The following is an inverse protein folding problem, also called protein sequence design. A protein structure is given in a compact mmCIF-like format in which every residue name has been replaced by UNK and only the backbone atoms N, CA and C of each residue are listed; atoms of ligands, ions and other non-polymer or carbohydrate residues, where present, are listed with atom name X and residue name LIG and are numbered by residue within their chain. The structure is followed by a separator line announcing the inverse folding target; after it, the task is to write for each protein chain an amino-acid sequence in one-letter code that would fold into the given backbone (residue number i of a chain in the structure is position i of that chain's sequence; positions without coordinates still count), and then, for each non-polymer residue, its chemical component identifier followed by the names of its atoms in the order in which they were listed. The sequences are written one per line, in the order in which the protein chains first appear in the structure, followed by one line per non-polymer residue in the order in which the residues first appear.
data_IF_679195683602
#
_entry.id   IF_679195683602
#
_cell.length_a   1.000
_cell.length_b   1.000
_cell.length_c   1.000
_cell.angle_alpha   90.00
_cell.angle_beta   90.00
_cell.angle_gamma   90.00
#
_symmetry.space_group_name_H-M   'P 1'
#
loop_
_entity.id
_entity.type
_entity.pdbx_description
1 polymer ?
#
# COMPACT_ATOMS: atom_id res chain seq x y z
N UNK A 1 -13.19 12.53 -11.06
CA UNK A 1 -11.86 13.75 -10.72
C UNK A 1 -11.28 12.05 -10.31
N UNK A 2 -9.93 12.74 -10.20
CA UNK A 2 -8.67 12.49 -9.73
C UNK A 2 -8.62 12.01 -8.20
N UNK A 3 -8.08 10.67 -7.53
CA UNK A 3 -8.41 10.33 -5.78
C UNK A 3 -7.78 11.78 -5.13
N UNK A 4 -6.99 12.40 -5.74
CA UNK A 4 -6.86 13.88 -5.19
C UNK A 4 -7.52 14.81 -4.74
N UNK A 5 -8.34 15.15 -5.97
CA UNK A 5 -9.00 16.25 -6.51
C UNK A 5 -10.36 15.33 -5.61
N UNK A 6 -10.57 14.26 -5.06
CA UNK A 6 -11.41 14.00 -3.86
C UNK A 6 -10.97 14.55 -2.73
N UNK A 7 -10.26 14.42 -2.40
CA UNK A 7 -9.52 14.96 -1.15
C UNK A 7 -9.24 16.19 -0.89
N UNK A 8 -9.07 16.58 -1.74
CA UNK A 8 -8.29 18.11 -1.59
C UNK A 8 -9.38 19.06 -1.90
N UNK A 9 -10.26 18.79 -2.61
CA UNK A 9 -11.70 19.67 -2.85
C UNK A 9 -10.85 20.66 -4.27
N UNK A 10 -10.06 20.44 -4.55
CA UNK A 10 -9.45 21.63 -5.96
C UNK A 10 -8.23 20.60 -6.77
N UNK A 11 -9.53 20.48 -7.89
CA UNK A 11 -9.14 19.84 -9.30
C UNK A 11 -7.77 20.71 -9.65
N UNK A 12 -6.76 19.76 -9.70
CA UNK A 12 -5.52 19.98 -10.77
C UNK A 12 -5.30 18.62 -11.26
N UNK A 13 -5.21 18.87 -12.51
CA UNK A 13 -4.56 17.27 -13.35
C UNK A 13 -3.45 17.27 -13.27
N UNK A 14 -3.43 16.10 -12.38
CA UNK A 14 -2.07 15.12 -12.27
C UNK A 14 -2.27 14.18 -13.46
N UNK A 15 -0.62 14.13 -14.22
CA UNK A 15 -0.61 13.59 -15.47
C UNK A 15 -1.54 12.97 -16.09
N UNK A 16 -1.04 13.98 -17.61
CA UNK A 16 -1.91 13.74 -19.25
C UNK A 16 -2.33 12.37 -19.67
N UNK A 17 -3.81 13.15 -19.73
CA UNK A 17 -4.51 12.35 -20.48
C UNK A 17 -4.31 12.01 -22.32
N UNK A 18 -3.46 11.12 -22.72
CA UNK A 18 -3.23 11.05 -23.88
C UNK A 18 -4.20 10.21 -24.70
N UNK A 19 -5.05 11.24 -25.12
CA UNK A 19 -6.33 10.54 -26.51
C UNK A 19 -5.92 10.00 -27.33
N UNK A 20 -6.27 8.83 -27.05
CA UNK A 20 -6.06 8.21 -28.76
C UNK A 20 -7.31 7.43 -28.83
N UNK A 21 -7.88 8.69 -30.02
CA UNK A 21 -9.33 8.11 -30.48
C UNK A 21 -9.66 6.68 -30.94
N UNK A 22 -10.80 6.48 -30.89
CA UNK A 22 -10.80 5.22 -31.51
C UNK A 22 -12.55 4.84 -31.91
N UNK A 23 -12.99 4.65 -33.25
CA UNK A 23 -13.72 5.33 -33.78
C UNK A 23 -15.07 3.52 -32.79
N UNK A 24 -16.02 4.10 -32.74
CA UNK A 24 -17.11 3.24 -31.76
C UNK A 24 -18.02 2.87 -33.53
N UNK A 25 -18.22 0.84 -32.91
CA UNK A 25 -18.96 0.43 -33.94
C UNK A 25 -20.16 0.19 -33.18
N UNK A 26 -21.40 0.43 -33.27
CA UNK A 26 -22.55 0.81 -32.84
C UNK A 26 -23.54 -0.21 -32.46
N UNK A 27 -22.89 -1.87 -32.89
CA UNK A 27 -23.76 -3.01 -33.28
C UNK A 27 -23.15 -4.21 -31.64
N UNK A 28 -21.67 -3.77 -30.63
CA UNK A 28 -21.85 -4.60 -29.96
C UNK A 28 -21.77 -3.99 -28.85
N UNK A 29 -23.09 -3.41 -28.14
CA UNK A 29 -23.58 -3.04 -26.67
C UNK A 29 -24.95 -3.51 -26.21
N UNK A 30 -25.27 -4.88 -26.45
CA UNK A 30 -26.24 -5.56 -25.83
C UNK A 30 -25.66 -6.47 -24.90
N UNK A 31 -24.29 -6.95 -24.92
CA UNK A 31 -24.28 -8.36 -23.91
C UNK A 31 -23.20 -8.22 -22.76
N UNK A 32 -22.76 -7.43 -22.61
CA UNK A 32 -21.88 -7.20 -21.52
C UNK A 32 -22.47 -6.07 -20.01
N UNK A 33 -23.56 -5.61 -19.93
CA UNK A 33 -24.31 -5.63 -18.48
C UNK A 33 -24.14 -6.30 -17.10
N UNK A 34 -23.57 -6.26 -16.95
CA UNK A 34 -23.62 -6.93 -15.21
C UNK A 34 -22.47 -7.29 -14.72
N UNK A 35 -21.55 -6.59 -14.63
CA UNK A 35 -20.20 -6.28 -13.24
C UNK A 35 -19.71 -5.28 -13.54
N UNK A 36 -20.05 -4.69 -12.26
CA UNK A 36 -18.80 -3.39 -12.21
C UNK A 36 -17.49 -3.65 -12.06
N UNK A 37 -17.17 -2.97 -13.37
CA UNK A 37 -15.51 -3.54 -13.51
C UNK A 37 -15.34 -2.30 -12.58
N UNK A 38 -14.30 -2.89 -11.21
CA UNK A 38 -13.54 -2.64 -10.36
C UNK A 38 -12.54 -1.61 -10.69
N UNK A 39 -12.68 -0.71 -10.83
CA UNK A 39 -11.55 -0.06 -11.75
C UNK A 39 -9.91 -0.54 -10.90
N UNK A 40 -9.22 -0.45 -11.52
CA UNK A 40 -7.58 -1.06 -10.97
C UNK A 40 -7.15 -0.14 -10.96
N UNK A 41 -6.62 -0.48 -9.96
CA UNK A 41 -5.53 0.78 -8.93
C UNK A 41 -4.65 1.16 -10.02
N UNK A 42 -4.52 2.12 -10.24
CA UNK A 42 -3.38 2.60 -11.30
C UNK A 42 -2.43 2.83 -10.29
N UNK A 43 -0.90 2.81 -10.59
CA UNK A 43 0.32 3.03 -9.85
C UNK A 43 0.25 4.30 -9.17
N UNK A 44 0.12 5.40 -9.94
CA UNK A 44 -0.36 6.65 -9.70
C UNK A 44 -0.82 6.69 -7.92
N UNK A 45 -2.36 6.19 -8.20
CA UNK A 45 -3.08 5.94 -7.11
C UNK A 45 -2.50 5.33 -5.48
N UNK A 46 -1.86 4.84 -5.66
CA UNK A 46 -0.80 3.98 -4.92
C UNK A 46 -0.04 4.46 -4.36
N UNK A 47 0.91 5.39 -5.39
CA UNK A 47 2.13 6.01 -4.64
C UNK A 47 1.25 7.25 -3.50
N UNK A 48 0.03 7.57 -4.33
CA UNK A 48 -0.35 8.98 -3.66
C UNK A 48 -0.87 8.46 -2.38
N UNK A 49 -1.47 7.25 -2.26
CA UNK A 49 -1.55 6.54 -1.19
C UNK A 49 -1.26 6.23 0.14
N UNK A 50 0.23 5.75 -0.45
CA UNK A 50 1.41 5.45 0.37
C UNK A 50 1.82 6.97 1.22
N UNK A 51 1.82 7.99 0.52
CA UNK A 51 2.60 9.10 0.77
C UNK A 51 1.65 9.70 1.77
N UNK A 52 -0.03 9.55 1.56
CA UNK A 52 -0.77 10.39 2.29
C UNK A 52 -0.76 9.30 4.04
N UNK A 53 -0.45 8.29 3.49
CA UNK A 53 -0.67 7.66 4.89
C UNK A 53 0.80 7.27 5.45
N UNK A 54 2.07 7.49 4.95
CA UNK A 54 3.50 7.71 5.55
C UNK A 54 3.30 8.98 6.18
N UNK A 55 2.74 10.17 5.60
CA UNK A 55 2.42 11.46 6.24
C UNK A 55 1.78 11.42 7.24
N UNK A 56 0.69 10.56 7.95
CA UNK A 56 0.03 10.39 8.82
C UNK A 56 0.79 9.54 10.26
N UNK A 57 1.70 8.54 9.77
CA UNK A 57 2.28 7.65 10.63
C UNK A 57 4.06 8.80 11.00
N UNK A 58 4.45 9.68 10.64
CA UNK A 58 5.34 10.38 10.73
C UNK A 58 4.88 11.31 11.55
N UNK A 59 3.70 11.75 11.71
CA UNK A 59 3.03 12.99 12.55
C UNK A 59 2.44 12.19 13.81
N UNK A 60 2.85 11.22 13.73
CA UNK A 60 1.74 10.24 14.82
C UNK A 60 2.94 10.95 16.24
N UNK A 61 3.54 10.61 16.71
CA UNK A 61 4.40 11.21 17.42
C UNK A 61 4.61 12.56 18.07
N UNK A 62 3.76 13.84 17.11
CA UNK A 62 3.41 14.86 17.09
C UNK A 62 5.42 15.88 16.88
N UNK A 63 6.14 14.83 16.45
CA UNK A 63 7.39 15.43 15.75
C UNK A 63 7.61 15.12 14.53
N UNK A 64 7.85 16.22 13.64
CA UNK A 64 8.60 15.85 12.15
C UNK A 64 9.84 15.42 12.36
N UNK A 65 10.84 14.57 11.95
CA UNK A 65 11.78 13.91 12.30
C UNK A 65 12.32 14.25 10.46
N UNK A 66 13.41 15.07 10.96
CA UNK A 66 14.28 14.96 9.17
C UNK A 66 14.77 13.38 8.82
N UNK A 67 15.08 12.68 9.31
CA UNK A 67 15.35 11.43 9.48
C UNK A 67 14.60 11.02 9.03
N UNK A 68 13.27 10.73 9.49
CA UNK A 68 12.40 10.34 8.89
C UNK A 68 12.29 10.50 7.08
N UNK A 69 11.99 11.93 7.25
CA UNK A 69 11.55 12.52 5.71
C UNK A 69 12.71 12.03 4.88
N UNK A 70 14.08 11.35 5.02
CA UNK A 70 14.98 11.43 4.30
C UNK A 70 15.00 9.80 3.94
N UNK A 71 14.67 9.23 5.05
CA UNK A 71 14.19 7.82 5.04
C UNK A 71 13.13 7.70 3.76
N UNK A 72 11.95 7.86 3.97
CA UNK A 72 10.57 7.87 2.75
C UNK A 72 11.20 8.19 1.68
N UNK A 73 12.02 9.17 1.44
CA UNK A 73 12.37 9.97 0.24
C UNK A 73 13.49 8.88 -0.25
N UNK A 74 14.47 8.02 0.60
CA UNK A 74 15.36 7.14 -0.01
C UNK A 74 14.30 6.28 -0.29
N UNK A 75 13.70 5.60 0.48
CA UNK A 75 12.52 4.77 -0.21
C UNK A 75 12.01 4.61 -1.43
N UNK A 76 11.90 5.46 -1.63
CA UNK A 76 10.47 6.04 -2.64
C UNK A 76 11.55 6.15 -4.31
N UNK A 77 12.92 6.98 -3.57
CA UNK A 77 13.94 6.99 -5.00
C UNK A 77 14.61 5.65 -5.23
N UNK A 78 14.73 4.35 -4.15
CA UNK A 78 14.79 3.09 -4.53
C UNK A 78 14.18 2.19 -5.60
N UNK A 79 12.45 2.79 -4.97
CA UNK A 79 11.27 1.86 -5.64
C UNK A 79 11.26 2.55 -6.96
N UNK A 80 10.62 3.90 -6.96
CA UNK A 80 10.51 4.83 -8.03
C UNK A 80 11.72 5.06 -9.22
N UNK A 81 13.08 5.58 -8.73
CA UNK A 81 13.38 6.13 -9.24
C UNK A 81 13.93 7.71 -8.74
N UNK A 82 14.86 8.35 -9.26
CA UNK A 82 15.34 10.14 -8.70
C UNK A 82 14.27 10.78 -8.72
N UNK A 83 13.30 10.96 -10.43
CA UNK A 83 12.78 11.47 -10.99
C UNK A 83 11.37 11.45 -10.37
N UNK A 84 10.67 9.97 -10.69
CA UNK A 84 9.07 10.10 -9.81
C UNK A 84 9.23 10.33 -8.35
N UNK A 85 10.26 10.22 -7.48
CA UNK A 85 10.44 10.27 -6.32
C UNK A 85 10.14 12.04 -6.04
N UNK A 86 10.90 12.81 -6.40
CA UNK A 86 11.31 13.54 -6.22
C UNK A 86 9.84 14.75 -6.92
N UNK A 87 9.20 14.40 -7.55
CA UNK A 87 7.62 14.74 -8.26
C UNK A 87 6.46 13.75 -6.93
N UNK A 88 6.83 13.17 -6.23
CA UNK A 88 6.44 12.80 -4.93
C UNK A 88 6.25 13.50 -3.92
N UNK A 89 7.78 13.93 -3.75
CA UNK A 89 7.82 14.58 -2.32
C UNK A 89 7.32 16.16 -2.58
N UNK A 90 7.41 16.70 -3.45
CA UNK A 90 6.44 17.76 -4.28
C UNK A 90 5.26 17.43 -3.11
N UNK A 91 4.70 16.80 -4.04
CA UNK A 91 3.24 16.33 -3.75
C UNK A 91 2.85 15.97 -1.82
N UNK A 92 3.97 15.04 -1.24
CA UNK A 92 3.86 15.04 0.18
C UNK A 92 4.60 16.21 0.70
N UNK A 93 5.37 17.59 0.61
CA UNK A 93 5.56 18.54 0.80
C UNK A 93 4.03 19.25 1.36
N UNK A 94 3.14 18.75 0.03
CA UNK A 94 1.95 19.76 0.12
C UNK A 94 0.62 19.30 1.40
N UNK A 95 0.95 17.88 1.00
CA UNK A 95 -0.06 17.01 2.08
C UNK A 95 0.36 16.92 3.33
N UNK A 96 2.02 17.05 3.83
CA UNK A 96 1.91 17.37 5.18
C UNK A 96 1.41 18.65 5.69
N UNK A 97 1.62 19.61 5.27
CA UNK A 97 0.82 20.71 6.10
C UNK A 97 -0.81 20.84 5.88
N UNK A 98 -1.39 19.77 5.21
CA UNK A 98 -3.06 19.76 5.31
C UNK A 98 -3.47 18.74 6.67
N UNK A 99 -4.53 19.42 7.41
CA UNK A 99 -4.82 18.45 8.41
C UNK A 99 -5.74 17.08 7.93
N UNK A 100 -5.71 16.01 7.23
CA UNK A 100 -5.70 14.67 6.44
C UNK A 100 -6.64 13.94 7.41
N UNK A 101 -7.93 13.22 7.80
CA UNK A 101 -8.50 12.76 8.06
C UNK A 101 -8.41 10.49 7.70
N UNK A 102 -7.09 10.87 8.95
CA UNK A 102 -7.07 9.05 8.22
C UNK A 102 -8.07 8.50 7.77
N UNK A 103 -9.17 8.76 8.59
CA UNK A 103 -10.37 7.46 7.87
C UNK A 103 -11.01 7.70 7.18
N UNK A 104 -11.49 8.72 6.71
CA UNK A 104 -11.83 9.15 5.39
C UNK A 104 -10.96 8.80 3.95
N UNK A 105 -9.24 8.96 4.08
CA UNK A 105 -8.49 8.51 3.18
C UNK A 105 -8.18 7.04 3.29
N UNK A 106 -8.09 6.24 4.24
CA UNK A 106 -8.63 4.52 4.38
C UNK A 106 -9.66 4.31 3.82
N UNK A 107 -10.48 4.81 4.12
CA UNK A 107 -12.39 4.55 3.21
C UNK A 107 -12.03 4.59 1.66
N UNK A 108 -11.48 5.40 1.63
CA UNK A 108 -11.43 5.41 0.41
C UNK A 108 -10.35 5.05 -0.67
N UNK A 109 -8.87 3.94 -0.10
CA UNK A 109 -8.33 3.77 -0.59
C UNK A 109 -9.16 1.85 -0.54
N UNK A 110 -9.88 1.55 0.90
CA UNK A 110 -10.50 0.08 0.44
C UNK A 110 -10.98 0.38 -0.32
N UNK A 111 -12.24 1.45 -1.58
CA UNK A 111 -13.25 1.17 -1.83
C UNK A 111 -12.24 1.08 -3.71
N UNK A 112 -11.10 2.27 -3.73
CA UNK A 112 -10.20 1.99 -5.02
C UNK A 112 -9.15 0.33 -4.99
N UNK A 113 -8.67 -0.02 -3.95
CA UNK A 113 -7.86 -0.70 -4.11
C UNK A 113 -8.37 -2.35 -3.86
N UNK A 114 -7.82 -3.26 -4.52
CA UNK A 114 -8.13 -4.94 -4.11
C UNK A 114 -7.53 -5.11 -2.91
N UNK A 115 -7.75 -6.38 -2.30
CA UNK A 115 -7.07 -6.85 -0.97
C UNK A 115 -5.72 -6.69 -0.86
N UNK A 116 -4.82 -7.37 -2.29
CA UNK A 116 -3.61 -7.76 -2.15
C UNK A 116 -3.15 -6.55 -2.27
N UNK A 117 -3.38 -5.04 -2.95
CA UNK A 117 -2.78 -3.65 -3.27
C UNK A 117 -2.73 -3.43 -1.47
N UNK A 118 -3.82 -3.51 -1.09
CA UNK A 118 -3.76 -3.28 0.59
C UNK A 118 -2.98 -3.70 1.50
N UNK A 119 -2.32 -5.22 1.41
CA UNK A 119 -1.86 -5.32 2.07
C UNK A 119 -0.51 -5.11 1.95
N UNK A 120 0.23 -5.22 0.47
CA UNK A 120 1.07 -4.30 0.05
C UNK A 120 1.38 -3.47 0.17
N UNK A 121 0.39 -2.10 0.65
CA UNK A 121 0.60 -0.93 1.37
C UNK A 121 0.81 -1.25 2.62
N UNK A 122 0.42 -2.00 3.45
CA UNK A 122 0.59 -2.15 4.77
C UNK A 122 2.00 -2.37 5.00
N UNK A 123 2.48 -3.04 3.93
CA UNK A 123 4.03 -3.68 4.09
C UNK A 123 4.72 -2.64 3.68
N UNK A 124 4.54 -1.75 3.17
CA UNK A 124 5.53 -0.90 2.91
C UNK A 124 5.66 0.61 3.71
N UNK A 125 4.50 0.24 4.72
CA UNK A 125 4.15 1.42 5.73
C UNK A 125 5.04 0.61 7.15
N UNK A 126 5.14 -0.51 7.45
CA UNK A 126 6.21 -0.61 8.07
C UNK A 126 7.30 -0.88 7.60
N UNK A 127 7.55 -1.04 6.56
CA UNK A 127 8.86 -0.51 5.72
C UNK A 127 9.39 0.89 6.08
N UNK A 128 8.64 1.72 6.00
CA UNK A 128 8.83 3.40 6.41
C UNK A 128 9.14 3.74 7.70
N UNK A 129 8.10 3.01 9.10
CA UNK A 129 8.01 2.65 10.12
C UNK A 129 9.25 2.15 10.59
N UNK A 130 10.38 1.03 10.09
CA UNK A 130 10.96 0.63 10.22
C UNK A 130 12.44 1.11 9.77
N UNK A 131 12.58 2.16 8.96
CA UNK A 131 13.65 2.74 8.21
C UNK A 131 14.85 3.34 8.96
N UNK A 132 14.47 4.07 9.79
CA UNK A 132 14.93 4.02 11.36
C UNK A 132 15.53 3.09 12.04
N UNK A 133 14.95 2.44 12.42
CA UNK A 133 15.53 1.01 13.47
C UNK A 133 14.79 0.85 14.13
N UNK A 134 13.96 1.92 14.46
CA UNK A 134 12.94 1.43 16.37
C UNK A 134 11.56 2.07 15.38
N UNK A 135 10.84 1.41 15.32
CA UNK A 135 9.11 1.65 15.52
C UNK A 135 8.55 1.95 16.88
N UNK A 136 8.00 3.28 17.04
CA UNK A 136 7.45 3.80 17.87
C UNK A 136 6.44 3.13 18.73
N UNK A 137 5.81 2.95 19.80
CA UNK A 137 4.11 2.46 19.85
C UNK A 137 3.32 3.20 19.39
N UNK A 138 3.37 4.69 19.86
CA UNK A 138 2.62 5.44 18.40
C UNK A 138 2.48 5.43 17.04
N UNK A 139 3.42 5.11 16.06
CA UNK A 139 3.66 4.53 14.86
C UNK A 139 2.82 3.10 14.88
N UNK A 140 2.93 2.45 15.44
CA UNK A 140 2.29 0.81 15.58
C UNK A 140 0.73 1.29 15.75
N UNK A 141 0.81 2.15 16.84
CA UNK A 141 -1.10 2.17 17.16
C UNK A 141 -1.85 3.05 15.76
N UNK A 142 -0.88 3.72 14.60
CA UNK A 142 -1.61 4.29 14.14
C UNK A 142 -1.44 3.24 12.86
N UNK A 143 -0.92 2.26 12.72
CA UNK A 143 -0.69 1.47 11.51
C UNK A 143 -1.45 0.31 11.69
N UNK A 144 -1.93 -0.26 13.03
CA UNK A 144 -2.75 -0.86 13.54
C UNK A 144 -4.27 -0.25 13.09
N UNK A 145 -4.71 1.35 13.67
CA UNK A 145 -6.08 1.69 13.16
C UNK A 145 -5.98 2.13 11.59
N UNK A 146 -4.95 2.36 10.58
CA UNK A 146 -5.19 2.36 9.66
C UNK A 146 -5.06 1.07 9.41
N UNK A 147 -5.01 -0.57 9.31
CA UNK A 147 -4.97 -1.42 9.19
C UNK A 147 -6.78 -1.66 9.29
N UNK A 148 -7.20 -1.19 10.21
CA UNK A 148 -8.73 -1.37 10.67
C UNK A 148 -9.53 -0.98 9.69
N UNK A 149 -9.05 0.60 9.34
CA UNK A 149 -9.85 1.46 8.75
C UNK A 149 -9.94 0.84 6.78
N UNK A 150 -8.66 0.11 6.64
CA UNK A 150 -8.57 -0.37 5.36
C UNK A 150 -9.14 -1.98 5.08
N UNK A 151 -9.80 -2.45 6.04
CA UNK A 151 -10.00 -3.46 6.08
C UNK A 151 -9.71 -4.94 6.05
N UNK A 152 -8.74 -4.77 6.25
CA UNK A 152 -7.20 -5.69 6.22
C UNK A 152 -7.28 -6.36 8.47
N UNK A 153 -7.37 -7.55 8.15
CA UNK A 153 -7.89 -8.86 9.47
C UNK A 153 -6.81 -8.43 10.23
N UNK A 154 -6.84 -8.62 11.14
CA UNK A 154 -5.93 -8.70 12.75
C UNK A 154 -4.78 -9.65 12.32
N UNK A 155 -5.10 -10.85 12.02
CA UNK A 155 -3.96 -12.16 11.30
C UNK A 155 -3.20 -11.36 10.17
N UNK A 156 -3.91 -10.70 9.15
CA UNK A 156 -3.30 -10.14 8.50
C UNK A 156 -1.79 -9.14 8.91
N UNK A 157 -2.29 -8.36 9.93
CA UNK A 157 -1.76 -7.19 10.12
C UNK A 157 -0.35 -8.19 11.21
N UNK A 158 -0.57 -8.93 12.24
CA UNK A 158 0.18 -9.88 12.53
C UNK A 158 1.35 -10.63 11.77
N UNK A 159 0.85 -11.17 10.77
CA UNK A 159 1.89 -11.89 9.83
C UNK A 159 2.66 -11.20 9.01
N UNK A 160 2.16 -9.57 8.43
CA UNK A 160 3.05 -8.35 8.14
C UNK A 160 4.07 -7.74 8.50
N UNK A 161 3.60 -7.79 10.09
CA UNK A 161 4.48 -7.20 11.37
C UNK A 161 5.19 -8.37 11.85
N UNK A 162 5.39 -9.66 11.76
CA UNK A 162 6.48 -10.60 11.87
C UNK A 162 7.32 -10.15 11.00
N UNK A 163 7.24 -10.30 9.50
CA UNK A 163 8.12 -10.11 8.71
C UNK A 163 9.38 -8.90 8.73
N UNK A 164 8.96 -7.96 9.52
CA UNK A 164 9.38 -6.85 9.77
C UNK A 164 10.85 -7.12 11.58
N UNK A 165 9.96 -8.10 12.27
CA UNK A 165 10.70 -8.49 13.43
C UNK A 165 11.96 -9.86 13.12
N UNK A 166 13.05 -9.99 13.63
CA UNK A 166 14.08 -11.42 13.58
C UNK A 166 13.35 -11.72 14.87
N UNK A 167 12.35 -13.05 15.23
CA UNK A 167 12.38 -13.81 16.23
C UNK A 167 11.97 -15.30 15.66
N UNK A 168 12.47 -16.24 16.05
CA UNK A 168 11.99 -17.91 15.96
C UNK A 168 11.06 -17.66 14.96
N UNK A 169 9.45 -17.48 16.12
CA UNK A 169 8.04 -17.76 16.37
C UNK A 169 7.92 -17.01 15.64
N UNK A 170 8.42 -15.96 13.95
CA UNK A 170 8.13 -15.00 13.38
C UNK A 170 7.28 -15.69 11.94
N UNK A 171 8.09 -17.33 12.05
CA UNK A 171 7.64 -18.08 10.74
C UNK A 171 6.60 -18.44 10.79
N UNK A 172 6.16 -19.01 12.07
CA UNK A 172 4.48 -19.50 12.24
C UNK A 172 3.33 -18.57 11.96
N UNK A 173 4.11 -17.12 12.87
CA UNK A 173 3.33 -16.17 12.76
C UNK A 173 3.07 -15.60 10.69
N UNK A 174 3.70 -15.52 10.57
CA UNK A 174 4.20 -15.51 9.01
C UNK A 174 3.16 -16.06 8.18
N UNK A 175 3.04 -17.34 8.36
CA UNK A 175 2.59 -18.46 7.82
C UNK A 175 1.24 -18.31 8.59
N UNK A 176 0.14 -17.64 9.77
CA UNK A 176 -0.23 -17.71 10.17
C UNK A 176 -1.21 -18.85 10.89
N UNK A 177 -0.20 -20.05 11.41
CA UNK A 177 -0.42 -21.34 12.14
C UNK A 177 0.16 -21.13 13.49
N UNK A 178 -0.29 -22.06 14.14
CA UNK A 178 0.37 -22.67 15.49
C UNK A 178 1.52 -23.22 14.93
N UNK A 179 2.56 -23.18 15.97
CA UNK A 179 3.61 -23.72 16.19
C UNK A 179 3.57 -25.62 16.24
N UNK A 180 2.28 -25.47 17.18
CA UNK A 180 2.45 -27.39 17.36
C UNK A 180 1.32 -27.90 16.01
N UNK A 181 1.46 -27.22 14.59
CA UNK A 181 0.64 -27.74 13.67
C UNK A 181 1.26 -28.80 12.69
N UNK A 182 0.57 -30.32 12.51
CA UNK A 182 2.14 -30.77 12.24
C UNK A 182 2.98 -30.25 9.99
N UNK A 183 3.59 -30.89 9.89
CA UNK A 183 4.56 -30.31 8.68
C UNK A 183 3.34 -30.33 7.19
N UNK A 184 2.71 -31.26 6.97
CA UNK A 184 1.50 -31.01 5.83
C UNK A 184 0.94 -29.83 6.22
N UNK A 185 0.21 -29.61 7.39
CA UNK A 185 -0.43 -28.04 7.53
C UNK A 185 0.93 -26.90 6.93
N UNK A 186 2.04 -26.61 7.79
CA UNK A 186 2.96 -25.99 7.64
C UNK A 186 2.97 -25.75 6.15
N UNK A 187 3.33 -26.49 4.73
CA UNK A 187 2.94 -26.87 3.31
C UNK A 187 1.67 -26.19 2.65
N UNK A 188 0.99 -26.66 3.68
CA UNK A 188 -0.71 -26.28 3.05
C UNK A 188 -0.45 -24.51 2.90
N UNK A 189 -0.49 -24.04 4.34
CA UNK A 189 -0.27 -22.66 5.12
C UNK A 189 0.42 -22.05 3.80
N UNK A 190 2.15 -22.53 3.91
CA UNK A 190 3.16 -21.80 2.75
C UNK A 190 2.16 -21.48 1.87
N UNK A 191 1.90 -22.57 0.78
CA UNK A 191 1.57 -22.69 -0.27
C UNK A 191 -0.61 -21.49 -0.51
N UNK A 192 -0.71 -21.21 0.49
CA UNK A 192 -1.48 -20.24 1.00
C UNK A 192 -1.14 -18.54 1.37
N UNK A 193 0.03 -18.54 1.41
CA UNK A 193 0.62 -17.23 1.80
C UNK A 193 1.24 -17.30 0.68
N UNK A 194 2.09 -17.89 -0.27
CA UNK A 194 2.38 -17.49 -1.51
C UNK A 194 1.76 -17.17 -2.52
N UNK A 195 0.41 -17.89 -2.51
CA UNK A 195 -0.75 -17.26 -2.91
C UNK A 195 -1.01 -16.03 -2.93
N UNK A 196 -1.51 -15.59 -1.63
CA UNK A 196 -1.94 -14.45 -1.30
C UNK A 196 -1.04 -13.19 -1.59
N UNK A 197 0.03 -13.13 -1.47
CA UNK A 197 1.24 -12.28 -1.92
C UNK A 197 1.87 -12.86 -2.70
N UNK A 198 1.84 -13.41 -3.89
CA UNK A 198 2.18 -13.77 -5.12
C UNK A 198 2.49 -12.11 -5.91
N UNK A 199 3.37 -12.04 -6.46
CA UNK A 199 3.68 -10.61 -7.22
C UNK A 199 2.61 -10.63 -8.45
N UNK A 200 2.84 -11.31 -8.75
CA UNK A 200 1.33 -11.01 -10.09
C UNK A 200 -0.32 -10.57 -9.84
N UNK A 201 -0.54 -10.92 -8.27
CA UNK A 201 -1.38 -10.01 -7.75
C UNK A 201 -1.33 -8.41 -7.63
N UNK A 202 -0.30 -7.94 -7.56
CA UNK A 202 0.61 -6.58 -7.25
C UNK A 202 1.20 -5.94 -8.68
N UNK A 203 0.93 -6.78 -9.86
CA UNK A 203 1.40 -6.83 -10.88
C UNK A 203 0.81 -4.93 -11.36
N UNK A 204 -0.24 -5.24 -11.78
CA UNK A 204 -0.94 -3.90 -12.22
C UNK A 204 -0.66 -2.49 -11.35
N UNK A 205 0.14 -2.81 -10.55
CA UNK A 205 0.78 -1.35 -9.08
C UNK A 205 2.09 -1.30 -10.06
N UNK A 206 2.60 -2.29 -10.63
CA UNK A 206 4.12 -1.45 -11.57
C UNK A 206 5.41 -2.86 -11.45
N UNK A 207 6.35 -2.43 -11.63
CA UNK A 207 7.44 -3.81 -11.78
C UNK A 207 7.83 -3.61 -10.36
N UNK A 208 8.29 -2.60 -9.97
CA UNK A 208 8.88 -1.88 -8.07
C UNK A 208 8.12 -2.59 -7.25
N UNK A 209 6.52 -3.17 -7.39
CA UNK A 209 5.41 -3.51 -6.48
C UNK A 209 5.67 -5.27 -6.55
N UNK A 210 5.85 -5.70 -7.77
CA UNK A 210 6.39 -7.23 -7.93
C UNK A 210 7.97 -7.44 -7.58
N UNK A 211 8.75 -6.64 -7.91
CA UNK A 211 10.12 -7.33 -7.08
C UNK A 211 10.06 -6.79 -5.62
N UNK A 212 9.20 -6.00 -4.94
CA UNK A 212 9.21 -5.77 -3.46
C UNK A 212 8.47 -7.21 -3.10
N UNK A 213 7.53 -7.72 -3.50
CA UNK A 213 6.48 -8.88 -3.23
C UNK A 213 7.35 -9.91 -3.74
N UNK A 214 8.23 -10.32 -4.28
CA UNK A 214 9.47 -11.22 -5.02
C UNK A 214 9.78 -11.40 -3.58
N UNK A 215 10.86 -10.28 -3.37
CA UNK A 215 11.83 -10.11 -2.21
C UNK A 215 11.07 -10.53 -0.39
N UNK A 216 9.62 -11.03 -0.29
CA UNK A 216 9.29 -11.64 0.38
C UNK A 216 9.32 -12.89 0.71
N UNK A 217 9.49 -13.70 -0.18
CA UNK A 217 9.51 -15.19 -0.94
C UNK A 217 11.06 -15.68 -0.72
N UNK A 218 12.10 -14.81 -0.30
CA UNK A 218 13.50 -15.25 -0.69
C UNK A 218 13.71 -15.33 0.99
#
# INVERSE_FOLDING_TARGET
GSFVDNLTGKGTPLLGDRQTGRQQDPYRERANQTRPRQSQTQSGDFEVSLLLLASIIIKADGKQDQRELDCVRQQFTNMYGKERANKAFELFKRITKQHISTRKVCMQIKQMMDHASRLQLLHFLFGIAKADGIVTEDELRQIYTITGYLGISSRDYESIKAMFYNSSDNAYKILEIDKSVPDSDVKKAYRTMAKKYHPDRVGHLGKEHQEGAEAKFR
#
